data_IF_936946355069
#
_entry.id   IF_936946355069
#
_cell.length_a   1.000
_cell.length_b   1.000
_cell.length_c   1.000
_cell.angle_alpha   90.00
_cell.angle_beta   90.00
_cell.angle_gamma   90.00
#
_symmetry.space_group_name_H-M   'P 1'
#
loop_
_entity.id
_entity.type
_entity.pdbx_description
1 polymer ?
#
# COMPACT_ATOMS: atom_id res chain seq x y z
N UNK A 1 -9.39 1.08 28.34
CA UNK A 1 -9.31 -0.18 27.28
C UNK A 1 -8.75 -0.47 26.35
N UNK A 2 -7.23 -1.50 26.45
CA UNK A 2 -6.69 -1.52 25.16
C UNK A 2 -7.43 -1.44 23.90
N UNK A 3 -6.91 -1.13 23.36
CA UNK A 3 -7.17 -1.15 21.68
C UNK A 3 -5.95 -2.02 20.79
N UNK A 4 -6.18 -2.78 19.97
CA UNK A 4 -5.24 -3.71 19.12
C UNK A 4 -4.62 -3.10 17.77
N UNK A 5 -3.68 -2.55 17.44
CA UNK A 5 -3.75 -2.10 16.00
C UNK A 5 -3.39 -3.02 15.09
N UNK A 6 -4.81 -3.30 13.69
CA UNK A 6 -4.46 -4.01 13.02
C UNK A 6 -3.88 -3.53 11.23
N UNK A 7 -3.11 -3.44 11.09
CA UNK A 7 -2.97 -2.73 9.61
C UNK A 7 -3.11 -4.45 8.73
N UNK A 8 -3.53 -3.44 7.68
CA UNK A 8 -3.41 -4.09 6.05
C UNK A 8 -1.97 -5.23 5.85
N UNK A 9 -1.19 -4.97 6.36
CA UNK A 9 0.43 -5.48 6.36
C UNK A 9 0.60 -6.35 7.19
N UNK A 10 -0.34 -6.16 7.98
CA UNK A 10 0.17 -7.24 9.56
C UNK A 10 -1.30 -8.49 9.49
N UNK A 11 -2.07 -7.88 8.42
CA UNK A 11 -3.32 -9.22 7.47
C UNK A 11 -2.84 -10.20 6.75
N UNK A 12 -2.39 -9.40 5.63
CA UNK A 12 -1.92 -9.87 5.02
C UNK A 12 -0.64 -11.21 5.14
N UNK A 13 -0.10 -10.67 5.93
CA UNK A 13 1.41 -11.89 6.47
C UNK A 13 0.74 -12.40 7.36
N UNK A 14 -0.10 -12.25 7.98
CA UNK A 14 -0.77 -13.41 8.83
C UNK A 14 -1.52 -14.58 7.62
N UNK A 15 -2.24 -13.68 6.97
CA UNK A 15 -2.50 -14.99 6.03
C UNK A 15 -2.18 -15.63 5.20
N UNK A 16 -0.50 -15.29 4.94
CA UNK A 16 0.26 -15.56 3.65
C UNK A 16 0.73 -16.69 4.66
N UNK A 17 1.27 -17.10 5.92
CA UNK A 17 1.31 -17.95 6.35
C UNK A 17 0.34 -19.21 6.48
N UNK A 18 -1.10 -19.25 6.11
CA UNK A 18 -1.79 -20.04 5.48
C UNK A 18 -1.39 -20.99 3.88
N UNK A 19 -1.22 -19.74 3.18
CA UNK A 19 -1.25 -20.08 2.12
C UNK A 19 -0.29 -20.06 1.00
N UNK A 20 1.47 -19.76 1.58
CA UNK A 20 2.31 -20.54 1.05
C UNK A 20 3.12 -21.93 1.36
N UNK A 21 3.89 -22.12 0.25
CA UNK A 21 4.81 -23.13 0.49
C UNK A 21 5.79 -23.33 1.12
N UNK A 22 5.89 -22.18 1.34
CA UNK A 22 6.92 -22.25 3.01
C UNK A 22 6.53 -21.41 3.96
N UNK A 23 5.86 -22.03 4.85
CA UNK A 23 5.33 -21.68 6.15
C UNK A 23 6.00 -21.10 7.26
N UNK A 24 7.30 -21.82 7.35
CA UNK A 24 8.61 -21.14 8.48
C UNK A 24 9.09 -19.98 7.94
N UNK A 25 9.38 -19.39 6.46
CA UNK A 25 9.51 -18.11 6.24
C UNK A 25 8.61 -17.33 6.55
N UNK A 26 6.93 -17.50 6.20
CA UNK A 26 6.17 -16.47 6.36
C UNK A 26 5.85 -16.42 7.40
N UNK A 27 6.25 -17.21 8.50
CA UNK A 27 6.03 -16.90 10.06
C UNK A 27 7.04 -15.81 10.26
N UNK A 28 8.61 -16.26 10.12
CA UNK A 28 9.48 -15.23 10.23
C UNK A 28 8.87 -13.58 9.74
N UNK A 29 8.53 -13.90 8.55
CA UNK A 29 8.33 -12.59 8.29
C UNK A 29 7.19 -11.67 8.92
N UNK A 30 6.21 -12.75 9.39
CA UNK A 30 5.22 -12.39 10.10
C UNK A 30 5.48 -11.82 11.72
N UNK A 31 7.08 -12.67 12.00
CA UNK A 31 7.20 -11.84 13.55
C UNK A 31 7.60 -10.40 13.37
N UNK A 32 8.53 -10.44 12.09
CA UNK A 32 9.03 -8.92 11.83
C UNK A 32 7.79 -8.09 11.28
N UNK A 33 7.02 -7.87 11.07
CA UNK A 33 5.74 -7.55 10.70
C UNK A 33 5.41 -7.09 11.79
N UNK A 34 4.80 -7.82 12.85
CA UNK A 34 4.17 -7.59 13.81
C UNK A 34 5.36 -6.78 14.66
N UNK A 35 6.79 -7.26 14.82
CA UNK A 35 7.22 -6.49 15.60
C UNK A 35 7.74 -4.84 15.05
N UNK A 36 7.11 -4.81 14.10
CA UNK A 36 7.70 -3.07 13.04
C UNK A 36 8.88 -3.07 12.95
N UNK A 37 8.98 -4.43 12.68
CA UNK A 37 10.73 -4.47 12.25
C UNK A 37 11.20 -4.05 10.72
N UNK A 38 12.01 -2.83 10.27
CA UNK A 38 12.01 -2.31 8.91
C UNK A 38 12.87 -3.49 8.10
N UNK A 39 11.73 -3.62 6.99
CA UNK A 39 13.00 -4.66 5.60
C UNK A 39 13.06 -3.53 4.32
N UNK A 40 14.06 -4.76 4.76
CA UNK A 40 15.08 -3.49 3.11
C UNK A 40 14.75 -4.11 2.25
N UNK A 41 14.00 -2.97 1.55
CA UNK A 41 13.47 -3.31 0.49
C UNK A 41 14.38 -3.45 -0.82
N UNK A 42 13.69 -4.47 -1.91
CA UNK A 42 14.12 -5.00 -3.02
C UNK A 42 14.48 -4.03 -4.08
N UNK A 43 14.46 -4.69 -5.48
CA UNK A 43 14.64 -3.43 -6.11
C UNK A 43 13.27 -3.02 -6.92
N UNK A 44 12.56 -4.20 -7.09
CA UNK A 44 10.92 -4.11 -7.47
C UNK A 44 10.31 -3.36 -6.89
N UNK A 45 10.47 -3.35 -5.15
CA UNK A 45 9.90 -2.46 -4.26
C UNK A 45 9.85 -0.66 -4.51
N UNK A 46 11.52 -0.85 -4.47
CA UNK A 46 11.93 0.30 -4.87
C UNK A 46 11.22 1.54 -6.10
N UNK A 47 11.11 0.61 -7.69
CA UNK A 47 10.48 0.87 -9.04
C UNK A 47 9.27 1.05 -8.94
N UNK A 48 8.35 0.48 -7.99
CA UNK A 48 6.98 0.54 -7.55
C UNK A 48 6.60 2.00 -6.82
N UNK A 49 7.68 1.71 -5.77
CA UNK A 49 7.70 3.23 -4.90
C UNK A 49 8.17 4.58 -5.81
N UNK A 50 9.01 4.51 -6.67
CA UNK A 50 9.17 5.39 -7.26
C UNK A 50 8.49 5.79 -8.69
N UNK A 51 6.86 4.38 -9.60
CA UNK A 51 6.44 4.84 -10.03
C UNK A 51 5.13 5.29 -9.46
N UNK A 52 5.15 4.58 -8.34
CA UNK A 52 3.85 5.71 -7.68
C UNK A 52 3.82 6.96 -7.56
N UNK A 53 4.89 7.37 -6.64
CA UNK A 53 5.31 8.72 -6.74
C UNK A 53 5.31 9.39 -8.36
N UNK A 54 5.98 9.06 -9.29
CA UNK A 54 6.04 9.70 -10.35
C UNK A 54 4.20 10.05 -10.59
N UNK A 55 3.60 9.13 -10.82
CA UNK A 55 1.91 9.07 -10.69
C UNK A 55 1.41 10.20 -10.04
N UNK A 56 1.70 10.19 -8.70
CA UNK A 56 1.01 11.41 -8.15
C UNK A 56 1.64 12.42 -8.32
N UNK A 57 2.56 12.88 -8.43
CA UNK A 57 3.43 13.82 -9.00
C UNK A 57 2.73 14.76 -10.12
N UNK A 58 2.42 13.79 -11.13
CA UNK A 58 2.01 14.00 -12.39
C UNK A 58 0.74 14.20 -12.84
N UNK A 59 -0.10 13.43 -11.33
CA UNK A 59 -1.55 13.65 -11.08
C UNK A 59 -1.89 15.49 -10.28
N UNK A 60 -0.81 15.81 -9.93
CA UNK A 60 -0.40 17.26 -8.99
C UNK A 60 0.00 18.38 -10.04
N UNK A 61 0.37 18.02 -11.19
CA UNK A 61 0.51 18.84 -12.38
C UNK A 61 1.83 18.57 -12.50
N UNK A 62 2.94 18.04 -12.08
CA UNK A 62 4.38 17.58 -12.16
C UNK A 62 4.71 16.69 -13.29
N UNK A 63 4.96 17.50 -14.75
CA UNK A 63 5.06 16.34 -15.80
C UNK A 63 6.84 15.28 -15.12
N UNK A 64 6.31 14.34 -16.13
CA UNK A 64 7.55 12.90 -15.71
C UNK A 64 8.80 13.10 -16.75
N UNK A 65 9.94 13.03 -16.11
CA UNK A 65 11.18 13.23 -17.57
C UNK A 65 10.49 12.66 -19.09
N UNK A 66 10.71 13.62 -20.17
CA UNK A 66 10.13 13.15 -21.37
C UNK A 66 10.61 11.48 -22.09
N UNK A 67 12.12 11.28 -21.41
CA UNK A 67 12.57 10.16 -21.96
C UNK A 67 12.55 8.62 -21.05
N UNK A 68 11.89 9.15 -19.82
CA UNK A 68 11.66 7.98 -18.74
C UNK A 68 10.69 6.51 -19.44
N UNK A 69 11.42 5.37 -19.57
CA UNK A 69 10.39 4.17 -19.63
C UNK A 69 9.28 4.14 -19.59
N UNK A 70 8.77 4.95 -18.11
CA UNK A 70 7.63 4.71 -17.64
C UNK A 70 6.64 5.91 -17.73
N UNK A 71 7.04 7.12 -18.44
CA UNK A 71 6.30 8.05 -18.45
C UNK A 71 4.89 8.80 -19.44
N UNK A 72 4.83 7.64 -20.58
CA UNK A 72 3.77 7.23 -21.30
C UNK A 72 2.86 6.44 -20.10
N UNK A 73 3.22 5.96 -19.28
CA UNK A 73 2.06 5.01 -18.42
C UNK A 73 1.41 5.82 -17.15
N UNK A 74 2.89 6.72 -16.62
CA UNK A 74 2.57 7.89 -15.82
C UNK A 74 1.60 8.62 -16.28
N UNK A 75 1.40 9.51 -17.59
CA UNK A 75 0.57 10.69 -18.06
C UNK A 75 -0.62 10.02 -18.42
N UNK A 76 -0.93 8.99 -18.84
CA UNK A 76 -1.85 8.09 -18.78
C UNK A 76 -2.80 7.91 -17.40
N UNK A 77 -2.25 7.31 -16.78
CA UNK A 77 -2.74 7.12 -15.40
C UNK A 77 -2.98 8.32 -14.36
N UNK A 78 -2.13 9.33 -14.64
CA UNK A 78 -2.37 10.73 -14.16
C UNK A 78 -3.51 11.54 -14.56
N UNK A 79 -3.86 11.30 -15.66
CA UNK A 79 -5.05 11.51 -16.48
C UNK A 79 -6.21 11.47 -16.04
N UNK A 80 -5.95 10.06 -16.01
CA UNK A 80 -7.33 9.19 -15.20
C UNK A 80 -7.62 9.72 -13.85
N UNK A 81 -6.29 9.99 -12.80
CA UNK A 81 -6.14 10.44 -11.40
C UNK A 81 -6.12 12.18 -10.93
N UNK A 82 -5.82 13.13 -12.51
CA UNK A 82 -5.89 14.33 -12.29
C UNK A 82 -6.65 14.91 -10.70
N UNK A 83 -5.52 15.86 -10.02
CA UNK A 83 -6.55 16.23 -8.92
C UNK A 83 -7.43 14.91 -7.64
N UNK A 84 -6.61 14.04 -7.56
CA UNK A 84 -7.13 13.59 -6.68
C UNK A 84 -6.42 13.38 -5.25
N UNK A 85 -6.63 13.05 -4.21
CA UNK A 85 -5.87 13.12 -3.24
C UNK A 85 -5.33 11.76 -3.25
N UNK A 86 -3.93 11.35 -2.66
CA UNK A 86 -3.17 9.92 -2.55
C UNK A 86 -2.73 9.95 -1.32
N UNK A 87 -2.88 8.74 -0.59
CA UNK A 87 -2.27 7.87 0.19
C UNK A 87 -3.19 8.32 1.60
N UNK A 88 -4.41 8.37 1.07
CA UNK A 88 -5.01 8.44 2.35
C UNK A 88 -5.66 7.96 3.42
N UNK A 89 -5.02 8.08 4.94
CA UNK A 89 -5.34 7.12 5.74
C UNK A 89 -6.69 6.77 5.77
N UNK A 90 -6.97 5.34 6.36
CA UNK A 90 -8.31 4.91 6.42
C UNK A 90 -8.40 4.27 7.79
N UNK A 91 -9.39 4.17 9.03
CA UNK A 91 -9.77 4.03 10.17
C UNK A 91 -11.15 3.55 10.37
N UNK A 92 -10.87 2.37 11.26
CA UNK A 92 -12.35 1.52 11.35
C UNK A 92 -12.07 1.33 12.82
N UNK A 93 -13.20 1.44 13.72
CA UNK A 93 -13.02 0.36 15.19
C UNK A 93 -13.71 -0.46 15.08
N UNK A 94 -13.30 -1.88 15.22
CA UNK A 94 -14.43 -3.12 15.71
C UNK A 94 -14.15 -3.70 16.60
N UNK A 95 -14.86 -4.82 17.16
CA UNK A 95 -15.07 -5.29 18.43
C UNK A 95 -15.18 -6.88 18.19
N UNK A 96 -14.31 -7.55 18.05
CA UNK A 96 -14.32 -8.89 17.52
C UNK A 96 -13.81 -9.87 19.10
N UNK A 97 -15.00 -10.59 19.23
CA UNK A 97 -15.06 -11.67 20.46
C UNK A 97 -14.17 -10.86 21.57
N UNK A 98 -15.11 -9.36 21.88
CA UNK A 98 -14.53 -8.88 23.16
C UNK A 98 -13.53 -8.35 23.03
N UNK A 99 -12.85 -8.39 22.31
CA UNK A 99 -11.22 -7.20 21.96
C UNK A 99 -11.88 -6.15 21.01
N UNK A 100 -11.31 -5.08 21.37
CA UNK A 100 -11.04 -3.93 20.56
C UNK A 100 -9.91 -3.78 19.63
N UNK A 101 -10.29 -3.82 18.49
CA UNK A 101 -9.71 -3.59 16.81
C UNK A 101 -9.43 -2.15 16.21
N UNK A 102 -8.28 -1.65 16.27
CA UNK A 102 -8.44 -0.21 15.78
C UNK A 102 -7.56 -0.64 14.13
N UNK A 103 -8.88 -1.08 13.06
CA UNK A 103 -8.28 -1.52 11.93
C UNK A 103 -7.58 0.26 11.38
N UNK A 104 -6.68 -0.27 10.45
CA UNK A 104 -5.67 0.66 9.61
C UNK A 104 -5.38 0.22 8.40
N UNK A 105 -5.94 1.15 7.53
CA UNK A 105 -5.19 1.20 5.87
C UNK A 105 -4.86 2.23 5.31
N UNK A 106 -5.01 2.32 4.20
CA UNK A 106 -4.06 3.68 3.59
C UNK A 106 -4.64 3.03 1.98
N UNK A 107 -5.25 4.04 1.47
CA UNK A 107 -5.79 3.83 0.73
C UNK A 107 -5.05 4.78 -0.90
N UNK A 108 -4.49 4.37 -1.93
CA UNK A 108 -3.57 4.91 -2.67
C UNK A 108 -4.19 5.97 -3.30
N UNK A 109 -5.57 5.96 -3.81
CA UNK A 109 -6.17 7.26 -4.04
C UNK A 109 -7.68 7.18 -4.53
N UNK A 110 -8.27 8.37 -4.27
CA UNK A 110 -9.69 7.95 -4.23
C UNK A 110 -10.29 9.21 -5.48
N UNK A 111 -11.15 9.04 -6.11
CA UNK A 111 -11.50 9.90 -7.35
C UNK A 111 -13.16 9.53 -7.31
N UNK A 112 -13.82 10.60 -7.47
CA UNK A 112 -15.33 10.29 -7.32
C UNK A 112 -16.07 9.36 -7.35
N UNK A 113 -15.86 8.91 -5.83
CA UNK A 113 -16.25 7.73 -4.94
C UNK A 113 -15.98 6.47 -5.52
N UNK A 114 -14.65 6.45 -6.23
CA UNK A 114 -14.08 5.35 -6.73
C UNK A 114 -12.97 5.19 -5.91
N UNK A 115 -12.17 3.85 -5.79
CA UNK A 115 -10.91 3.63 -5.24
C UNK A 115 -9.99 3.27 -6.06
N UNK A 116 -9.05 3.24 -6.00
CA UNK A 116 -8.02 3.48 -7.12
C UNK A 116 -6.53 2.57 -6.53
N UNK A 117 -5.98 1.61 -6.80
CA UNK A 117 -5.00 0.70 -5.82
C UNK A 117 -4.14 0.88 -7.36
N UNK A 118 -2.81 1.36 -7.13
CA UNK A 118 -1.56 1.27 -8.07
C UNK A 118 -0.73 0.37 -7.90
N UNK A 119 -0.83 -0.46 -8.78
CA UNK A 119 0.07 -1.70 -8.96
C UNK A 119 1.05 -1.67 -10.19
N UNK A 120 2.56 -1.89 -9.91
CA UNK A 120 3.59 -2.08 -10.52
C UNK A 120 4.06 -4.16 -10.78
N UNK A 121 4.07 -3.72 -11.81
CA UNK A 121 4.66 -5.32 -12.00
C UNK A 121 5.78 -5.40 -13.37
#
# INVERSE_FOLDING_TARGET
>A
MTRFLLTQSLLASWLRMYCTPDPDQAQKDFVRVLKRQPTRPNRSMLDGIQFENMVSACAAGVDPPEKHKWSGAVREMAGILAGAPFQIPAYADKEISGLRFLLYGRIDTLKAGTIYDIKFS
#
